data_IF_074039791885
#
_entry.id   IF_074039791885
#
_cell.length_a   1.000
_cell.length_b   1.000
_cell.length_c   1.000
_cell.angle_alpha   90.00
_cell.angle_beta   90.00
_cell.angle_gamma   90.00
#
_symmetry.space_group_name_H-M   'P 1'
#
loop_
_entity.id
_entity.type
_entity.pdbx_description
1 polymer ?
#
# COMPACT_ATOMS: atom_id res chain seq x y z
N UNK A 1 -8.27 11.50 24.37
CA UNK A 1 -9.69 10.65 24.04
C UNK A 1 -9.12 9.74 23.53
N UNK A 2 -8.09 8.73 24.40
CA UNK A 2 -7.50 7.44 23.27
C UNK A 2 -8.82 6.37 23.98
N UNK A 3 -9.30 6.35 22.58
CA UNK A 3 -10.32 4.85 22.59
C UNK A 3 -9.47 3.85 22.50
N UNK A 4 -9.67 3.03 23.39
CA UNK A 4 -8.62 1.51 23.04
C UNK A 4 -9.75 0.98 21.87
N UNK A 5 -8.62 0.96 20.75
CA UNK A 5 -8.88 0.94 19.30
C UNK A 5 -9.19 -1.22 19.21
N UNK A 6 -9.46 -1.84 20.35
CA UNK A 6 -10.13 -3.29 20.12
C UNK A 6 -8.68 -4.31 19.78
N UNK A 7 -7.38 -3.78 19.29
CA UNK A 7 -6.58 -4.34 19.10
C UNK A 7 -6.50 -3.98 17.75
N UNK A 8 -6.99 -3.50 16.89
CA UNK A 8 -6.99 -2.93 15.01
C UNK A 8 -7.08 -1.56 15.06
N UNK A 9 -6.17 -1.10 14.73
CA UNK A 9 -5.80 0.34 14.46
C UNK A 9 -6.39 0.89 13.06
N UNK A 10 -6.18 0.12 11.93
CA UNK A 10 -6.49 0.74 11.20
C UNK A 10 -7.09 -0.95 10.23
N UNK A 11 -8.22 -0.69 9.01
CA UNK A 11 -8.99 -1.84 8.47
C UNK A 11 -9.26 -1.40 7.15
N UNK A 12 -8.72 -2.31 5.83
CA UNK A 12 -9.13 -2.29 4.71
C UNK A 12 -9.89 -3.54 4.24
N UNK A 13 -11.24 -3.24 3.60
CA UNK A 13 -12.06 -4.21 3.04
C UNK A 13 -11.98 -4.01 1.41
N UNK A 14 -11.16 -4.90 0.82
CA UNK A 14 -11.23 -4.64 -0.48
C UNK A 14 -12.35 -5.40 -1.27
N UNK A 15 -12.66 -5.30 -2.46
CA UNK A 15 -13.64 -5.81 -3.01
C UNK A 15 -12.74 -7.29 -3.42
N UNK A 16 -13.71 -8.53 -3.00
CA UNK A 16 -12.85 -9.95 -3.66
C UNK A 16 -12.43 -10.06 -5.27
N UNK A 17 -13.05 -9.25 -6.02
CA UNK A 17 -12.54 -9.28 -7.41
C UNK A 17 -11.68 -8.11 -7.41
N UNK A 18 -11.09 -7.53 -6.27
CA UNK A 18 -10.27 -5.92 -6.91
C UNK A 18 -8.94 -6.55 -7.57
N UNK A 19 -8.55 -5.70 -8.73
CA UNK A 19 -7.38 -6.00 -9.04
C UNK A 19 -6.37 -5.50 -8.37
N UNK A 20 -5.86 -6.13 -7.13
CA UNK A 20 -4.56 -5.45 -6.05
C UNK A 20 -3.32 -6.47 -7.15
N UNK A 21 -2.45 -5.60 -7.39
CA UNK A 21 -1.09 -5.96 -7.42
C UNK A 21 -0.55 -7.48 -6.63
N UNK A 22 -0.08 -8.08 -7.57
CA UNK A 22 -0.24 -9.68 -6.68
C UNK A 22 1.74 -9.11 -6.00
N UNK A 23 2.51 -7.87 -6.14
CA UNK A 23 3.31 -7.11 -5.64
C UNK A 23 3.04 -6.48 -4.52
N UNK A 24 1.87 -6.19 -4.31
CA UNK A 24 1.21 -5.38 -3.17
C UNK A 24 1.79 -6.28 -1.88
N UNK A 25 1.80 -5.64 -0.33
CA UNK A 25 1.61 -6.63 1.00
C UNK A 25 -0.77 -6.75 0.90
N UNK A 26 -1.31 -5.86 0.42
CA UNK A 26 -2.72 -5.48 0.80
C UNK A 26 -2.71 -6.74 -0.19
N UNK A 27 -4.08 -7.43 -0.03
CA UNK A 27 -4.60 -8.33 -0.66
C UNK A 27 -6.28 -7.89 -0.75
N UNK A 28 -7.35 -8.78 -1.70
CA UNK A 28 -8.74 -8.61 -1.46
C UNK A 28 -8.86 -9.11 -0.02
N UNK A 29 -10.37 -8.68 0.18
CA UNK A 29 -11.11 -8.76 1.28
C UNK A 29 -10.56 -8.03 2.27
N UNK A 30 -10.76 -8.84 3.73
CA UNK A 30 -10.54 -8.08 4.88
C UNK A 30 -9.16 -7.65 5.18
N UNK A 31 -8.58 -7.49 5.52
CA UNK A 31 -7.39 -6.92 6.00
C UNK A 31 -7.52 -5.97 7.54
N UNK A 32 -7.32 -6.10 8.63
CA UNK A 32 -6.85 -5.66 10.00
C UNK A 32 -5.68 -5.68 10.28
N UNK A 33 -5.30 -4.23 10.31
CA UNK A 33 -3.65 -3.38 10.79
C UNK A 33 -3.95 -3.06 12.14
N UNK A 34 -2.47 -3.53 12.98
CA UNK A 34 -2.54 -2.94 13.91
C UNK A 34 -0.96 -2.38 14.05
N UNK A 35 -0.71 -1.03 14.52
CA UNK A 35 0.34 -0.70 14.34
C UNK A 35 1.17 -0.11 15.63
N UNK A 36 2.56 -0.50 15.57
CA UNK A 36 3.24 -0.77 16.84
C UNK A 36 4.69 0.33 16.23
N UNK A 37 4.42 1.57 16.86
CA UNK A 37 5.33 2.68 16.41
C UNK A 37 6.55 2.65 17.77
N UNK A 38 7.87 2.97 17.69
CA UNK A 38 8.82 2.75 18.74
C UNK A 38 9.70 1.22 18.77
N UNK A 39 10.53 1.48 19.51
CA UNK A 39 11.27 -0.38 19.94
C UNK A 39 11.24 -0.88 21.18
N UNK A 40 10.02 -0.56 21.67
CA UNK A 40 9.55 -1.17 23.00
C UNK A 40 8.94 -2.60 22.70
N UNK A 41 7.91 -2.50 21.59
CA UNK A 41 7.33 -3.74 21.31
C UNK A 41 8.34 -4.58 20.44
N UNK A 42 8.86 -5.67 20.72
CA UNK A 42 9.62 -7.06 20.17
C UNK A 42 8.21 -8.04 19.87
N UNK A 43 7.97 -7.79 18.35
CA UNK A 43 7.29 -9.02 17.85
C UNK A 43 8.05 -10.70 18.04
N UNK A 44 9.50 -10.65 18.02
CA UNK A 44 9.66 -12.10 17.98
C UNK A 44 9.80 -12.79 19.42
N UNK A 45 8.98 -11.74 20.50
CA UNK A 45 8.43 -12.14 21.76
C UNK A 45 7.57 -13.23 21.95
N UNK A 46 7.06 -14.12 22.80
CA UNK A 46 5.93 -14.74 22.93
C UNK A 46 4.81 -13.45 23.81
N UNK A 47 5.55 -13.17 24.48
CA UNK A 47 5.05 -12.90 25.78
C UNK A 47 4.77 -10.93 25.11
N UNK A 48 5.20 -10.85 24.20
CA UNK A 48 5.18 -9.07 23.51
C UNK A 48 3.53 -9.48 22.75
N UNK A 49 3.78 -10.54 21.85
CA UNK A 49 2.55 -10.72 20.99
C UNK A 49 1.34 -10.84 21.94
N UNK A 50 1.48 -11.79 22.85
CA UNK A 50 0.50 -12.37 24.11
C UNK A 50 0.11 -11.32 24.51
N UNK A 51 0.57 -10.35 25.22
CA UNK A 51 -0.10 -8.72 25.66
C UNK A 51 -0.77 -7.76 24.81
N UNK A 52 0.01 -8.30 23.73
CA UNK A 52 -0.95 -7.39 22.44
C UNK A 52 -2.68 -8.09 22.24
N UNK A 53 -2.20 -9.40 21.91
CA UNK A 53 -3.60 -9.98 21.48
C UNK A 53 -4.95 -10.04 22.58
N UNK A 54 -4.10 -10.77 23.38
CA UNK A 54 -4.92 -10.99 24.79
C UNK A 54 -5.49 -9.63 25.65
N UNK A 55 -6.53 -9.86 26.09
CA UNK A 55 -7.44 -8.86 27.04
C UNK A 55 -6.83 -9.41 28.69
N UNK A 56 -6.97 -8.64 30.06
CA UNK A 56 -7.44 -9.07 31.52
C UNK A 56 -7.84 -10.22 31.50
N UNK A 57 -9.29 -10.23 30.68
CA UNK A 57 -9.93 -11.33 30.44
C UNK A 57 -9.31 -12.68 30.29
N UNK A 58 -8.46 -13.00 29.36
CA UNK A 58 -7.91 -13.77 28.73
C UNK A 58 -8.41 -14.64 27.46
N UNK A 59 -9.29 -13.32 26.84
CA UNK A 59 -9.71 -13.63 25.76
C UNK A 59 -9.05 -12.72 24.07
N UNK A 60 -9.11 -12.70 23.10
CA UNK A 60 -8.47 -11.92 22.55
C UNK A 60 -9.26 -10.44 22.41
N UNK A 61 -8.22 -9.10 22.52
CA UNK A 61 -9.36 -8.37 22.18
C UNK A 61 -10.54 -8.01 20.80
N UNK A 62 -11.55 -7.15 21.33
CA UNK A 62 -12.85 -7.31 20.27
C UNK A 62 -12.47 -6.86 19.09
N UNK A 63 -11.94 -6.58 18.96
CA UNK A 63 -11.57 -5.77 17.22
C UNK A 63 -10.95 -7.11 16.62
N UNK A 64 -9.84 -8.11 17.09
CA UNK A 64 -8.77 -9.01 16.74
C UNK A 64 -9.90 -10.24 16.62
N UNK A 65 -11.09 -10.13 17.57
CA UNK A 65 -11.85 -11.63 17.75
C UNK A 65 -12.77 -11.34 16.58
N UNK A 66 -13.37 -9.99 16.24
CA UNK A 66 -14.39 -9.81 15.19
C UNK A 66 -13.31 -9.97 13.43
N UNK A 67 -11.93 -9.90 13.61
CA UNK A 67 -11.26 -9.54 12.38
C UNK A 67 -11.09 -11.41 12.43
N UNK A 68 -11.16 -12.35 13.43
CA UNK A 68 -10.75 -13.68 13.06
C UNK A 68 -11.98 -14.30 12.70
N UNK A 69 -13.00 -13.84 13.55
CA UNK A 69 -14.45 -14.24 12.96
C UNK A 69 -15.02 -14.46 11.61
N UNK A 70 -14.31 -13.33 10.75
CA UNK A 70 -14.17 -12.90 9.34
C UNK A 70 -13.95 -13.55 8.43
N UNK A 71 -13.14 -14.10 9.07
CA UNK A 71 -11.19 -14.61 8.85
C UNK A 71 -10.16 -13.21 7.92
N UNK A 72 -10.28 -12.53 8.26
CA UNK A 72 -10.00 -10.99 7.60
C UNK A 72 -8.21 -11.71 8.27
N UNK A 73 -7.64 -11.12 7.31
CA UNK A 73 -5.64 -10.88 7.72
C UNK A 73 -5.88 -10.21 8.49
N UNK A 74 -5.11 -10.69 9.45
CA UNK A 74 -4.51 -9.69 10.46
C UNK A 74 -2.22 -9.32 9.74
N UNK A 75 -2.70 -8.31 10.74
CA UNK A 75 -1.19 -7.52 9.62
C UNK A 75 -0.70 -6.72 11.07
N UNK A 76 0.30 -7.26 11.65
CA UNK A 76 0.95 -6.08 12.26
C UNK A 76 2.29 -5.24 11.69
N UNK A 77 2.05 -4.22 11.78
CA UNK A 77 3.42 -2.96 11.63
C UNK A 77 3.89 -2.30 12.60
N UNK A 78 5.29 -2.91 12.47
CA UNK A 78 6.49 -2.14 13.40
C UNK A 78 7.36 -1.45 12.70
N UNK A 79 7.29 0.14 13.28
CA UNK A 79 7.63 1.14 12.38
C UNK A 79 9.24 1.35 12.99
N UNK A 80 9.10 0.81 14.45
CA UNK A 80 10.51 1.08 15.39
C UNK A 80 11.95 -0.07 15.11
N UNK A 81 10.97 -0.59 14.11
CA UNK A 81 12.08 -2.37 14.19
C UNK A 81 12.00 -2.95 12.41
N UNK A 82 13.59 -2.69 11.95
CA UNK A 82 13.80 -3.68 10.84
C UNK A 82 14.13 -5.05 11.40
N UNK A 83 12.53 -5.81 10.91
CA UNK A 83 13.01 -6.95 11.19
C UNK A 83 13.32 -8.10 10.30
N UNK A 84 14.39 -9.00 10.76
CA UNK A 84 15.36 -9.81 10.29
C UNK A 84 14.20 -11.27 9.40
N UNK A 85 14.37 -11.71 8.44
CA UNK A 85 13.49 -13.19 7.71
C UNK A 85 13.13 -13.43 9.58
N UNK A 86 13.85 -13.96 10.00
CA UNK A 86 14.01 -14.72 11.25
C UNK A 86 12.69 -14.05 12.44
N UNK A 87 13.03 -13.04 12.87
CA UNK A 87 12.34 -12.35 13.60
C UNK A 87 10.54 -11.96 13.34
N UNK A 88 10.52 -11.89 11.21
CA UNK A 88 9.32 -11.65 11.00
C UNK A 88 8.53 -13.16 11.49
N UNK A 89 9.72 -14.27 10.72
CA UNK A 89 9.18 -15.64 10.98
C UNK A 89 8.82 -16.41 12.55
N UNK A 90 9.47 -15.88 13.14
CA UNK A 90 9.19 -15.81 14.73
C UNK A 90 7.71 -15.19 15.52
N UNK A 91 7.47 -14.12 14.85
CA UNK A 91 6.73 -13.13 15.25
C UNK A 91 5.31 -13.69 14.70
N UNK A 92 5.11 -14.29 13.30
CA UNK A 92 3.70 -14.69 12.64
C UNK A 92 3.89 -15.96 13.36
N UNK A 93 4.90 -16.96 14.16
CA UNK A 93 4.56 -17.89 14.66
C UNK A 93 3.95 -17.80 16.32
N UNK A 94 4.18 -16.95 16.88
CA UNK A 94 3.96 -16.31 17.92
C UNK A 94 1.85 -15.87 17.85
N UNK A 95 2.29 -14.97 17.02
CA UNK A 95 1.05 -14.94 17.08
C UNK A 95 0.21 -15.96 16.35
N UNK A 96 0.03 -16.47 15.59
CA UNK A 96 -0.43 -17.61 15.63
C UNK A 96 -0.90 -18.61 16.60
N UNK A 97 0.12 -19.25 17.43
CA UNK A 97 0.24 -19.57 18.37
C UNK A 97 -0.67 -19.01 19.78
N UNK A 98 -0.83 -17.99 19.88
CA UNK A 98 -1.91 -17.58 20.77
C UNK A 98 -3.32 -17.26 20.07
N UNK A 99 -3.56 -17.18 18.43
CA UNK A 99 -4.37 -17.46 17.76
C UNK A 99 -5.19 -19.26 18.23
N UNK A 100 -4.47 -19.84 18.14
CA UNK A 100 -4.55 -21.30 18.45
C UNK A 100 -5.02 -21.25 20.04
N UNK A 101 -4.24 -20.95 20.86
CA UNK A 101 -5.00 -21.00 22.20
C UNK A 101 -6.10 -20.11 22.48
N UNK A 102 -6.73 -19.32 21.70
CA UNK A 102 -7.80 -18.51 21.70
C UNK A 102 -9.36 -18.89 21.34
N UNK A 103 -8.67 -20.34 20.88
CA UNK A 103 -9.63 -20.48 19.51
C UNK A 103 -9.62 -20.73 18.30
N UNK A 104 -8.71 -20.35 17.62
CA UNK A 104 -8.85 -20.02 16.54
C UNK A 104 -7.18 -20.67 15.55
N UNK A 105 -7.97 -21.67 15.62
CA UNK A 105 -6.64 -22.52 15.07
C UNK A 105 -6.88 -22.55 13.23
N UNK A 106 -5.41 -22.65 12.65
CA UNK A 106 -5.36 -22.66 10.85
C UNK A 106 -5.61 -21.18 10.55
N UNK A 107 -4.82 -20.24 11.03
CA UNK A 107 -4.83 -18.72 10.60
C UNK A 107 -3.45 -18.64 10.34
N UNK A 108 -1.86 -19.59 10.17
CA UNK A 108 -1.03 -19.03 9.46
C UNK A 108 -1.03 -18.27 7.90
N UNK A 109 -1.78 -18.51 7.16
CA UNK A 109 -1.74 -18.07 5.72
C UNK A 109 -2.53 -16.41 5.95
N UNK A 110 -2.78 -15.82 6.91
CA UNK A 110 -3.92 -14.96 7.16
C UNK A 110 -3.06 -14.06 7.90
N UNK A 111 -2.21 -14.12 8.79
CA UNK A 111 -1.39 -13.77 9.15
C UNK A 111 0.01 -12.53 8.74
N UNK A 112 1.00 -11.60 8.98
CA UNK A 112 1.85 -10.95 8.50
C UNK A 112 2.40 -10.19 9.18
N UNK A 113 3.68 -10.04 9.41
CA UNK A 113 3.63 -8.61 10.22
C UNK A 113 5.11 -7.92 9.19
N UNK A 114 4.63 -6.76 9.49
CA UNK A 114 5.97 -5.68 8.47
C UNK A 114 6.81 -4.83 8.80
N UNK A 115 7.88 -4.61 9.02
CA UNK A 115 8.74 -3.71 9.22
C UNK A 115 8.56 -2.42 8.42
N UNK A 116 9.81 -1.26 9.03
CA UNK A 116 9.27 0.03 8.28
C UNK A 116 10.38 -0.01 6.76
N UNK A 117 11.08 -0.62 6.54
CA UNK A 117 12.09 -1.37 5.40
C UNK A 117 10.77 -1.65 4.26
N UNK A 118 9.79 -2.93 4.54
CA UNK A 118 9.10 -3.40 3.85
C UNK A 118 8.36 -2.68 3.52
N UNK A 119 7.64 -1.94 4.27
CA UNK A 119 6.41 -1.06 3.69
C UNK A 119 7.38 0.01 3.17
N UNK A 120 8.54 0.46 3.05
CA UNK A 120 9.02 1.75 1.96
C UNK A 120 9.71 0.53 0.62
N UNK A 121 9.86 -0.44 0.69
CA UNK A 121 10.32 -1.46 -0.13
C UNK A 121 8.78 -1.40 -1.33
N UNK A 122 7.51 -1.53 -0.93
CA UNK A 122 5.95 -1.55 -1.40
C UNK A 122 5.88 0.02 -2.01
N UNK A 123 6.03 0.37 -1.27
CA UNK A 123 5.86 2.25 -1.55
C UNK A 123 6.92 2.73 -2.91
N UNK A 124 7.59 2.44 -2.90
CA UNK A 124 8.93 2.46 -3.94
C UNK A 124 8.61 2.06 -5.16
N UNK A 125 7.93 0.92 -5.03
CA UNK A 125 7.85 0.45 -6.51
C UNK A 125 6.70 1.28 -7.34
N UNK A 126 5.92 2.17 -6.72
CA UNK A 126 4.66 3.15 -6.88
C UNK A 126 4.95 4.71 -6.92
N UNK A 127 6.38 4.91 -7.75
CA UNK A 127 6.25 6.36 -7.82
C UNK A 127 5.19 7.30 -7.09
N UNK A 128 4.56 7.22 -7.28
CA UNK A 128 3.14 8.23 -6.93
C UNK A 128 2.87 8.09 -5.55
N UNK A 129 3.20 7.16 -5.11
CA UNK A 129 2.61 6.52 -3.42
C UNK A 129 4.18 6.93 -3.17
N UNK A 130 5.46 6.76 -3.35
CA UNK A 130 6.94 7.08 -2.95
C UNK A 130 6.43 8.46 -3.23
N UNK A 131 6.09 9.52 -3.57
CA UNK A 131 5.70 10.64 -4.39
C UNK A 131 5.31 11.55 -2.73
N UNK A 132 4.17 10.95 -2.58
CA UNK A 132 2.76 11.50 -1.50
C UNK A 132 3.69 11.19 -0.58
N UNK A 133 4.38 10.11 -0.03
CA UNK A 133 4.96 9.68 1.34
C UNK A 133 6.36 10.49 1.58
N UNK A 134 7.34 10.82 0.26
CA UNK A 134 8.09 12.24 0.65
C UNK A 134 8.03 13.47 0.16
N UNK A 135 8.67 14.39 1.71
CA UNK A 135 8.05 15.41 2.01
C UNK A 135 8.03 16.65 0.18
N UNK A 136 8.15 16.08 -0.80
CA UNK A 136 8.46 16.65 -2.21
C UNK A 136 6.50 16.29 -2.53
N UNK A 137 5.66 16.94 -1.91
CA UNK A 137 4.55 16.31 -2.71
C UNK A 137 4.26 16.90 -3.95
N UNK A 138 4.62 15.81 -4.82
CA UNK A 138 4.06 15.87 -6.52
C UNK A 138 2.56 16.35 -6.11
N UNK A 139 2.34 17.13 -5.74
CA UNK A 139 0.79 17.77 -6.07
C UNK A 139 -0.17 17.58 -6.84
N UNK A 140 0.28 16.69 -7.74
CA UNK A 140 -0.62 16.76 -8.71
C UNK A 140 0.37 15.23 -10.06
N UNK A 141 0.48 14.05 -9.01
CA UNK A 141 0.71 13.00 -9.80
C UNK A 141 -1.09 12.25 -9.99
N UNK A 142 -0.85 12.09 -11.37
CA UNK A 142 -2.17 11.82 -11.51
C UNK A 142 -2.09 10.33 -12.17
N UNK A 143 -3.36 9.46 -11.73
CA UNK A 143 -2.90 7.96 -12.79
C UNK A 143 -3.71 8.11 -13.86
N UNK A 144 -3.11 7.75 -14.77
CA UNK A 144 -3.52 8.05 -16.01
C UNK A 144 -4.90 7.65 -16.74
N UNK A 145 -5.75 7.13 -16.06
CA UNK A 145 -7.19 7.05 -15.98
C UNK A 145 -7.97 8.13 -15.48
N UNK A 146 -8.02 8.90 -14.54
CA UNK A 146 -7.94 10.10 -14.11
C UNK A 146 -7.43 10.95 -14.61
N UNK A 147 -6.66 11.00 -15.13
CA UNK A 147 -6.32 12.37 -16.05
C UNK A 147 -6.83 12.14 -17.32
N UNK A 148 -7.26 10.87 -17.97
CA UNK A 148 -7.99 10.21 -19.28
C UNK A 148 -9.51 11.30 -19.21
N UNK A 149 -9.90 10.94 -17.99
CA UNK A 149 -11.31 11.35 -17.53
C UNK A 149 -11.37 12.97 -17.38
N UNK A 150 -10.32 13.78 -17.07
CA UNK A 150 -10.99 14.89 -16.17
C UNK A 150 -11.12 15.92 -17.55
N UNK A 151 -12.36 16.85 -17.37
CA UNK A 151 -13.41 17.36 -18.01
C UNK A 151 -12.31 18.27 -18.91
N UNK A 152 -11.23 19.14 -18.69
CA UNK A 152 -10.23 19.55 -19.45
C UNK A 152 -9.28 18.89 -20.79
N UNK A 153 -9.29 17.62 -20.69
CA UNK A 153 -8.58 16.46 -21.06
C UNK A 153 -9.54 15.78 -21.83
N UNK A 154 -11.05 15.26 -21.77
CA UNK A 154 -11.81 14.76 -22.61
C UNK A 154 -12.10 15.35 -23.69
N UNK A 155 -11.92 16.72 -24.31
CA UNK A 155 -12.36 17.64 -25.29
C UNK A 155 -11.68 16.96 -26.53
N UNK A 156 -11.80 17.00 -27.61
CA UNK A 156 -11.20 16.50 -28.67
C UNK A 156 -10.03 17.40 -29.19
N UNK A 157 -9.20 16.43 -29.14
CA UNK A 157 -7.83 17.20 -29.83
C UNK A 157 -7.46 16.30 -31.23
N UNK A 158 -6.76 18.10 -31.92
CA UNK A 158 -7.09 17.97 -33.02
C UNK A 158 -5.13 19.10 -33.13
N UNK A 159 -4.20 17.66 -33.31
CA UNK A 159 -2.70 18.19 -32.81
C UNK A 159 -2.37 19.18 -34.60
N UNK A 160 -1.76 20.00 -34.65
CA UNK A 160 -0.59 20.84 -35.39
C UNK A 160 0.39 19.55 -36.16
N UNK A 161 1.01 19.76 -36.94
CA UNK A 161 2.26 19.13 -37.49
C UNK A 161 2.89 18.25 -36.26
N UNK A 162 3.75 19.87 -36.26
CA UNK A 162 4.71 20.06 -34.63
C UNK A 162 4.68 19.33 -34.15
N UNK A 163 3.03 19.25 -33.36
CA UNK A 163 2.23 18.29 -32.02
C UNK A 163 2.40 17.09 -32.48
N UNK A 164 2.35 16.55 -33.81
CA UNK A 164 1.76 15.00 -34.26
C UNK A 164 3.59 14.51 -34.04
N UNK A 165 4.44 15.03 -34.55
CA UNK A 165 5.93 14.80 -34.64
C UNK A 165 6.23 14.55 -33.19
N UNK A 166 6.05 15.46 -32.23
CA UNK A 166 6.65 15.67 -30.85
C UNK A 166 5.93 14.38 -29.95
N UNK A 167 4.52 13.94 -30.18
CA UNK A 167 3.45 13.07 -29.79
C UNK A 167 4.36 11.76 -29.98
N UNK A 168 4.83 11.63 -31.20
CA UNK A 168 5.52 10.29 -32.03
C UNK A 168 6.53 10.00 -31.65
N UNK A 169 7.66 11.13 -30.92
CA UNK A 169 9.02 10.95 -30.16
C UNK A 169 8.76 10.49 -29.12
N UNK A 170 7.76 11.16 -28.29
CA UNK A 170 7.24 10.89 -26.78
C UNK A 170 6.92 8.89 -27.18
N UNK A 171 6.17 8.81 -28.04
CA UNK A 171 5.78 7.47 -27.61
C UNK A 171 6.96 6.54 -28.17
N UNK A 172 7.86 6.80 -29.19
CA UNK A 172 9.03 6.45 -29.37
C UNK A 172 10.10 5.73 -28.43
N UNK A 173 9.90 7.32 -27.68
CA UNK A 173 10.69 7.05 -26.30
C UNK A 173 9.78 6.46 -25.50
N UNK A 174 9.03 6.22 -24.85
CA UNK A 174 8.44 5.53 -24.09
C UNK A 174 8.73 4.09 -24.25
N UNK A 175 8.38 3.57 -25.57
CA UNK A 175 8.12 2.48 -25.79
C UNK A 175 10.02 1.56 -26.38
N UNK A 176 10.89 2.38 -26.26
CA UNK A 176 12.32 2.40 -25.75
C UNK A 176 13.02 2.08 -24.41
N UNK A 177 14.42 2.17 -24.58
CA UNK A 177 14.78 2.20 -23.13
C UNK A 177 15.14 3.20 -22.96
N UNK A 178 14.55 4.54 -23.20
CA UNK A 178 14.63 5.60 -22.41
C UNK A 178 14.01 6.01 -21.14
N UNK A 179 14.81 6.10 -20.56
CA UNK A 179 14.03 6.19 -18.50
C UNK A 179 13.76 6.97 -17.87
N UNK A 180 14.03 8.26 -18.69
CA UNK A 180 13.15 9.79 -18.66
C UNK A 180 13.31 10.22 -19.63
N UNK A 181 11.82 11.30 -19.30
CA UNK A 181 11.45 12.16 -20.34
C UNK A 181 11.09 13.60 -20.45
N UNK A 182 12.33 14.43 -20.84
CA UNK A 182 11.79 15.85 -20.13
C UNK A 182 11.13 16.57 -21.26
N UNK A 183 9.34 16.57 -21.09
CA UNK A 183 9.14 17.70 -21.85
C UNK A 183 8.81 19.61 -21.79
N UNK A 184 9.42 20.63 -22.47
CA UNK A 184 9.98 21.68 -22.14
C UNK A 184 8.88 22.51 -22.84
N UNK A 185 8.50 23.56 -22.56
CA UNK A 185 8.19 24.64 -23.24
C UNK A 185 6.90 25.68 -22.28
N UNK A 186 6.42 26.84 -22.91
CA UNK A 186 5.93 27.65 -22.47
C UNK A 186 5.06 27.00 -21.57
N UNK A 187 4.13 28.07 -20.59
CA UNK A 187 2.84 27.97 -20.16
C UNK A 187 1.69 27.72 -21.56
N UNK A 188 0.71 27.02 -20.81
CA UNK A 188 0.03 27.01 -21.89
C UNK A 188 -0.42 26.02 -22.75
N UNK A 189 0.82 25.86 -23.43
CA UNK A 189 1.19 25.37 -25.23
C UNK A 189 0.79 23.84 -24.89
N UNK A 190 -0.26 23.65 -23.84
CA UNK A 190 -0.80 21.89 -23.87
C UNK A 190 0.06 20.93 -23.66
N UNK A 191 1.47 20.92 -22.76
CA UNK A 191 2.39 20.20 -22.54
C UNK A 191 1.82 18.54 -21.72
N UNK A 192 0.73 18.83 -21.19
CA UNK A 192 0.26 18.21 -20.43
C UNK A 192 -0.71 17.32 -21.39
N UNK A 193 -1.46 18.07 -21.76
CA UNK A 193 -2.36 17.34 -23.55
C UNK A 193 -1.72 16.64 -23.88
N UNK A 194 -0.29 17.23 -24.83
CA UNK A 194 0.17 16.48 -25.33
C UNK A 194 0.53 14.79 -24.95
N UNK A 195 1.46 15.17 -23.70
CA UNK A 195 1.62 13.67 -23.39
C UNK A 195 0.53 12.88 -23.18
N UNK A 196 -0.58 13.10 -22.70
CA UNK A 196 -1.80 12.49 -22.71
C UNK A 196 -1.83 11.75 -23.96
N UNK A 197 -1.98 12.82 -25.18
CA UNK A 197 -2.84 12.12 -26.27
C UNK A 197 -1.09 10.61 -26.66
N UNK A 198 0.32 11.28 -26.28
CA UNK A 198 0.91 10.21 -26.53
C UNK A 198 0.59 8.93 -26.02
N UNK A 199 0.15 9.05 -25.07
CA UNK A 199 -0.30 7.45 -23.81
C UNK A 199 -1.67 6.91 -24.28
N UNK A 200 -2.09 7.83 -24.91
CA UNK A 200 -3.96 7.21 -25.22
C UNK A 200 -3.69 5.84 -26.56
N UNK A 201 -2.75 6.13 -27.49
CA UNK A 201 -2.80 5.79 -28.26
C UNK A 201 -1.89 3.91 -28.11
#
# INVERSE_FOLDING_TARGET
MTVADGGIDAEVDAPLDALVPADCFLTPGLTGFQLKSGSSFKPWTASSIRDELIGSTGKLFPEVARLTEKRGRYVVVCTGHDLTPQQRNDACEHIVRVFASAGVPDYSSLVDVLGASQLSMYAERYPGIAALLTFETIHEAWVFEEWDRDAHMSNSFVPASEQAELISQIRAGIEGDTKHIRVLGEPGLGKTRMVLEALRA
#
